data_IF_225782163379
#
_entry.id   IF_225782163379
#
_cell.length_a   1.000
_cell.length_b   1.000
_cell.length_c   1.000
_cell.angle_alpha   90.00
_cell.angle_beta   90.00
_cell.angle_gamma   90.00
#
_symmetry.space_group_name_H-M   'P 1'
#
loop_
_entity.id
_entity.type
_entity.pdbx_description
1 polymer ?
#
# COMPACT_ATOMS: atom_id res chain seq x y z
N UNK A 1 -15.25 -38.68 -43.89
CA UNK A 1 -16.25 -38.32 -42.63
C UNK A 1 -15.88 -38.39 -41.62
N UNK A 2 -15.42 -39.20 -40.98
CA UNK A 2 -14.66 -39.13 -39.53
C UNK A 2 -13.37 -37.91 -39.19
N UNK A 3 -12.57 -37.92 -39.81
CA UNK A 3 -11.49 -36.92 -39.80
C UNK A 3 -12.11 -35.44 -39.57
N UNK A 4 -12.98 -35.11 -40.61
CA UNK A 4 -13.57 -33.97 -40.30
C UNK A 4 -14.09 -33.30 -38.89
N UNK A 5 -14.71 -34.20 -38.07
CA UNK A 5 -15.70 -34.45 -37.39
C UNK A 5 -14.65 -34.12 -35.52
N UNK A 6 -13.65 -34.54 -36.11
CA UNK A 6 -12.55 -34.66 -34.71
C UNK A 6 -11.66 -33.04 -34.75
N UNK A 7 -11.23 -32.54 -36.39
CA UNK A 7 -10.84 -31.13 -36.28
C UNK A 7 -12.20 -29.88 -35.86
N UNK A 8 -13.33 -29.96 -36.29
CA UNK A 8 -14.24 -29.18 -35.49
C UNK A 8 -14.68 -29.31 -34.03
N UNK A 9 -14.15 -30.68 -33.48
CA UNK A 9 -14.66 -30.63 -31.70
C UNK A 9 -13.34 -29.96 -31.57
N UNK A 10 -11.79 -30.37 -31.95
CA UNK A 10 -11.07 -29.64 -31.15
C UNK A 10 -10.60 -27.99 -31.74
N UNK A 11 -11.10 -27.59 -32.45
CA UNK A 11 -11.50 -26.08 -32.88
C UNK A 11 -12.94 -25.86 -31.77
N UNK A 12 -14.20 -26.22 -31.36
CA UNK A 12 -14.74 -25.65 -30.49
C UNK A 12 -14.63 -25.30 -28.71
N UNK A 13 -13.50 -26.72 -28.59
CA UNK A 13 -13.26 -26.38 -27.49
C UNK A 13 -11.96 -25.37 -27.10
N UNK A 14 -10.81 -25.04 -28.36
CA UNK A 14 -10.21 -24.38 -28.55
C UNK A 14 -10.78 -22.79 -28.14
N UNK A 15 -12.27 -22.73 -29.04
CA UNK A 15 -12.58 -21.01 -29.32
C UNK A 15 -13.61 -21.04 -27.81
N UNK A 16 -14.01 -22.18 -27.33
CA UNK A 16 -14.83 -22.04 -26.05
C UNK A 16 -14.25 -21.74 -25.19
N UNK A 17 -13.00 -22.14 -24.58
CA UNK A 17 -12.09 -22.26 -23.87
C UNK A 17 -11.03 -20.45 -23.89
N UNK A 18 -11.59 -19.87 -25.06
CA UNK A 18 -10.83 -18.52 -25.06
C UNK A 18 -12.05 -17.60 -24.75
N UNK A 19 -13.19 -17.67 -24.90
CA UNK A 19 -14.22 -17.34 -25.23
C UNK A 19 -15.24 -17.04 -23.46
N UNK A 20 -14.77 -18.25 -22.76
CA UNK A 20 -15.42 -18.22 -21.41
C UNK A 20 -14.21 -17.89 -20.33
N UNK A 21 -13.21 -17.85 -20.97
CA UNK A 21 -11.92 -16.65 -20.28
C UNK A 21 -11.97 -15.59 -20.48
N UNK A 22 -12.53 -14.66 -21.46
CA UNK A 22 -12.60 -13.57 -21.84
C UNK A 22 -13.77 -12.69 -20.72
N UNK A 23 -14.53 -13.46 -20.93
CA UNK A 23 -16.09 -13.34 -20.34
C UNK A 23 -15.74 -12.86 -18.24
N UNK A 24 -15.46 -13.81 -17.88
CA UNK A 24 -14.84 -14.15 -16.77
C UNK A 24 -13.67 -13.09 -16.17
N UNK A 25 -12.64 -12.43 -16.92
CA UNK A 25 -12.39 -11.55 -16.75
C UNK A 25 -12.68 -10.02 -16.71
N UNK A 26 -13.26 -9.96 -17.47
CA UNK A 26 -14.05 -8.81 -17.38
C UNK A 26 -15.39 -9.05 -16.30
N UNK A 27 -15.77 -9.68 -15.99
CA UNK A 27 -16.55 -9.89 -15.01
C UNK A 27 -16.33 -9.89 -14.30
N UNK A 28 -14.90 -10.31 -13.79
CA UNK A 28 -14.03 -9.81 -12.27
C UNK A 28 -13.87 -9.00 -12.06
N UNK A 29 -12.69 -8.04 -13.05
CA UNK A 29 -12.73 -7.01 -12.81
C UNK A 29 -14.00 -5.69 -12.61
N UNK A 30 -14.74 -5.94 -13.41
CA UNK A 30 -16.17 -5.18 -13.24
C UNK A 30 -16.73 -5.38 -11.80
N UNK A 31 -16.56 -6.48 -11.65
CA UNK A 31 -16.89 -7.10 -10.08
C UNK A 31 -16.18 -6.14 -8.99
N UNK A 32 -14.84 -6.06 -9.01
CA UNK A 32 -13.91 -5.95 -8.02
C UNK A 32 -14.36 -4.11 -8.17
N UNK A 33 -14.60 -3.53 -9.39
CA UNK A 33 -14.69 -1.74 -9.42
C UNK A 33 -16.35 -1.35 -8.88
N UNK A 34 -17.18 -2.43 -8.84
CA UNK A 34 -18.49 -2.69 -8.46
C UNK A 34 -18.03 -2.88 -6.64
N UNK A 35 -17.95 -3.21 -6.40
CA UNK A 35 -17.71 -3.67 -5.04
C UNK A 35 -18.64 -4.60 -4.62
N UNK A 36 -18.69 -5.80 -5.99
CA UNK A 36 -19.68 -6.90 -5.83
C UNK A 36 -18.86 -8.46 -5.49
N UNK A 37 -18.96 -8.28 -4.32
CA UNK A 37 -17.87 -9.65 -3.46
C UNK A 37 -18.56 -10.55 -3.94
N UNK A 38 -20.05 -11.21 -3.98
CA UNK A 38 -20.69 -12.26 -4.72
C UNK A 38 -20.25 -12.57 -5.98
N UNK A 39 -20.53 -11.72 -6.68
CA UNK A 39 -19.56 -12.58 -8.13
C UNK A 39 -18.10 -12.83 -8.29
N UNK A 40 -17.72 -11.94 -7.32
CA UNK A 40 -16.08 -12.19 -7.16
C UNK A 40 -15.82 -13.63 -6.70
N UNK A 41 -16.32 -13.94 -5.26
CA UNK A 41 -16.68 -15.17 -4.58
C UNK A 41 -16.63 -16.08 -5.86
N UNK A 42 -17.84 -15.71 -6.25
CA UNK A 42 -18.62 -17.03 -7.16
C UNK A 42 -17.60 -17.11 -8.51
N UNK A 43 -16.52 -16.80 -8.73
CA UNK A 43 -15.92 -16.84 -9.61
C UNK A 43 -14.26 -17.53 -9.04
N UNK A 44 -13.87 -17.11 -7.68
CA UNK A 44 -12.95 -17.65 -7.56
C UNK A 44 -13.27 -19.10 -6.93
N UNK A 45 -14.63 -19.46 -6.69
CA UNK A 45 -15.09 -20.97 -6.38
C UNK A 45 -15.18 -21.52 -7.60
N UNK A 46 -14.95 -21.20 -8.83
CA UNK A 46 -14.89 -21.64 -10.33
C UNK A 46 -13.34 -21.98 -10.40
N UNK A 47 -12.36 -21.71 -10.04
CA UNK A 47 -10.85 -21.92 -9.70
C UNK A 47 -10.53 -20.50 -10.42
N UNK A 48 -10.91 -19.57 -10.69
CA UNK A 48 -10.70 -18.22 -10.86
C UNK A 48 -9.39 -18.06 -10.39
N UNK A 49 -8.09 -16.68 -11.19
CA UNK A 49 -7.08 -16.76 -10.02
C UNK A 49 -7.49 -15.68 -9.11
N UNK A 50 -7.22 -15.38 -7.41
CA UNK A 50 -7.37 -13.93 -7.07
C UNK A 50 -5.92 -13.29 -7.36
N UNK A 51 -5.09 -13.70 -7.90
CA UNK A 51 -3.65 -13.10 -8.50
C UNK A 51 -3.27 -12.27 -9.89
N UNK A 52 -5.13 -12.49 -10.20
CA UNK A 52 -5.23 -11.93 -12.06
C UNK A 52 -4.83 -10.35 -12.01
N UNK A 53 -3.88 -9.69 -13.25
CA UNK A 53 -4.10 -8.28 -12.86
C UNK A 53 -4.58 -7.88 -14.16
N UNK A 54 -4.99 -6.79 -13.58
CA UNK A 54 -5.68 -5.86 -15.06
C UNK A 54 -4.64 -5.30 -16.24
N UNK A 55 -5.61 -4.64 -17.24
CA UNK A 55 -4.56 -4.30 -18.46
C UNK A 55 -3.79 -3.48 -18.04
N UNK A 56 -3.43 -2.71 -17.10
CA UNK A 56 -2.50 -1.92 -16.48
C UNK A 56 -1.71 -2.78 -15.55
N UNK A 57 -1.24 -4.19 -15.36
CA UNK A 57 -0.40 -5.01 -14.65
C UNK A 57 -0.66 -4.88 -13.10
N UNK A 58 -1.84 -4.04 -12.66
CA UNK A 58 -2.14 -4.22 -11.35
C UNK A 58 -2.73 -5.59 -10.76
N UNK A 59 -2.20 -6.26 -9.44
CA UNK A 59 -2.93 -7.32 -9.25
C UNK A 59 -4.27 -6.50 -8.63
N UNK A 60 -5.50 -7.63 -8.79
CA UNK A 60 -7.05 -7.28 -8.40
C UNK A 60 -6.71 -7.12 -6.72
N UNK A 61 -5.93 -7.43 -5.98
CA UNK A 61 -6.05 -6.87 -4.65
C UNK A 61 -5.64 -4.99 -4.56
N UNK A 62 -4.36 -5.12 -5.35
CA UNK A 62 -4.25 -3.36 -6.01
C UNK A 62 -5.64 -2.73 -5.86
N UNK A 63 -5.80 -2.93 -7.23
CA UNK A 63 -7.32 -2.40 -7.71
C UNK A 63 -8.35 -2.38 -6.56
N UNK A 64 -8.31 -3.26 -5.76
CA UNK A 64 -9.73 -3.28 -4.84
C UNK A 64 -9.13 -2.40 -3.59
N UNK A 65 -8.03 -2.13 -3.33
CA UNK A 65 -7.81 -1.39 -2.23
C UNK A 65 -7.47 0.37 -2.82
N UNK A 66 -7.37 0.37 -4.13
CA UNK A 66 -7.13 1.68 -5.05
C UNK A 66 -8.75 2.20 -5.04
N UNK A 67 -9.70 1.47 -4.97
CA UNK A 67 -10.88 2.33 -5.70
C UNK A 67 -11.68 1.37 -4.07
N UNK A 68 -12.87 1.93 -3.66
CA UNK A 68 -13.20 2.28 -2.58
C UNK A 68 -14.15 0.50 -2.08
N UNK A 69 -13.28 -0.54 -2.48
CA UNK A 69 -14.22 -1.79 -2.53
C UNK A 69 -13.68 -2.48 -1.43
N UNK A 70 -14.40 -2.34 -0.51
CA UNK A 70 -13.88 -3.42 1.02
C UNK A 70 -14.40 -4.81 1.37
N UNK A 71 -15.43 -4.87 0.51
CA UNK A 71 -16.16 -5.57 0.43
C UNK A 71 -15.41 -7.14 -0.77
N UNK A 72 -15.18 -6.33 -1.87
CA UNK A 72 -14.17 -7.31 -2.44
C UNK A 72 -12.71 -7.51 -1.93
N UNK A 73 -12.40 -6.80 -1.46
CA UNK A 73 -10.84 -6.75 -0.56
C UNK A 73 -11.24 -8.17 0.50
N UNK A 74 -12.63 -7.65 1.38
CA UNK A 74 -12.38 -9.12 2.02
C UNK A 74 -12.59 -10.22 1.52
N UNK A 75 -13.47 -10.20 0.42
CA UNK A 75 -13.53 -11.82 -0.41
C UNK A 75 -12.16 -12.21 -1.34
N UNK A 76 -11.45 -11.12 -1.44
CA UNK A 76 -10.32 -11.91 -1.81
C UNK A 76 -8.96 -11.71 -0.40
N UNK A 77 -9.07 -11.37 0.52
CA UNK A 77 -8.38 -11.87 1.27
C UNK A 77 -8.92 -13.13 2.21
N UNK A 78 -9.93 -13.00 2.24
CA UNK A 78 -10.27 -14.99 2.67
C UNK A 78 -10.33 -16.01 1.43
N UNK A 79 -9.46 -15.33 0.54
CA UNK A 79 -9.20 -16.68 -0.53
C UNK A 79 -7.79 -17.02 0.06
N UNK A 80 -7.31 -18.19 -0.14
CA UNK A 80 -6.40 -18.80 0.61
C UNK A 80 -4.83 -18.96 -0.30
N UNK A 81 -5.37 -18.37 -1.61
CA UNK A 81 -4.35 -18.48 -2.55
C UNK A 81 -3.90 -16.85 -2.75
N UNK A 82 -4.98 -15.84 -2.05
CA UNK A 82 -4.54 -14.76 -2.55
C UNK A 82 -3.37 -14.35 -1.94
N UNK A 83 -1.82 -13.75 -2.88
CA UNK A 83 -0.87 -13.34 -2.30
C UNK A 83 -1.45 -12.01 -1.58
N UNK A 84 -0.88 -11.22 -0.80
CA UNK A 84 -1.24 -9.71 -0.08
C UNK A 84 0.21 -8.95 -0.18
N UNK A 85 1.76 -10.04 -0.64
CA UNK A 85 3.05 -8.97 -1.16
C UNK A 85 2.88 -9.05 -2.71
N UNK A 86 1.69 -8.36 -3.15
CA UNK A 86 2.44 -8.22 -4.59
C UNK A 86 2.54 -6.24 -4.74
N UNK A 87 2.79 -6.16 -5.68
CA UNK A 87 3.30 -4.86 -6.27
C UNK A 87 3.47 -4.23 -7.65
N UNK A 88 2.74 -2.67 -7.70
CA UNK A 88 2.46 -2.09 -9.04
C UNK A 88 3.74 -1.93 -9.30
N UNK A 89 3.77 -1.49 -10.58
CA UNK A 89 5.06 -1.31 -11.43
C UNK A 89 5.79 -0.03 -10.79
N UNK A 90 5.14 0.54 -10.08
CA UNK A 90 5.33 1.77 -9.04
C UNK A 90 5.92 1.01 -7.55
N UNK A 91 6.27 0.20 -7.40
CA UNK A 91 6.67 -0.92 -6.01
C UNK A 91 5.88 -0.39 -4.90
N UNK A 92 4.51 0.20 -5.17
CA UNK A 92 3.54 0.24 -4.37
C UNK A 92 2.89 -1.31 -3.59
N UNK A 93 2.68 -1.66 -2.59
CA UNK A 93 2.11 -2.84 -2.20
C UNK A 93 0.62 -2.55 -1.35
N UNK A 94 -0.12 -3.45 -1.42
CA UNK A 94 -1.84 -3.38 -0.84
C UNK A 94 -1.59 -2.40 0.82
N UNK A 95 -0.33 -2.67 1.45
CA UNK A 95 -0.05 -2.32 2.91
C UNK A 95 0.26 -1.02 2.50
N UNK A 96 0.78 -0.50 2.08
CA UNK A 96 1.32 0.61 1.25
C UNK A 96 -0.04 1.70 0.70
N UNK A 97 -0.82 1.77 0.18
CA UNK A 97 -1.60 1.62 -0.14
C UNK A 97 -2.89 2.21 0.75
N UNK A 98 -3.23 1.37 1.56
CA UNK A 98 -3.72 1.20 2.81
C UNK A 98 -3.60 1.65 3.79
N UNK A 99 -2.06 1.99 3.86
CA UNK A 99 -1.93 2.94 5.00
C UNK A 99 -1.77 4.73 4.70
N UNK A 100 -1.66 5.08 3.38
CA UNK A 100 -1.96 5.98 2.53
C UNK A 100 -3.19 6.51 2.94
N UNK A 101 -4.49 5.59 3.44
CA UNK A 101 -5.72 6.14 3.01
C UNK A 101 -6.38 6.01 4.45
N UNK A 102 -5.56 5.14 5.51
CA UNK A 102 -5.82 5.48 6.76
C UNK A 102 -6.88 4.40 6.80
N UNK A 103 -6.64 2.95 6.18
CA UNK A 103 -7.76 1.80 6.07
C UNK A 103 -6.81 1.00 7.79
N UNK A 104 -7.18 1.76 8.99
CA UNK A 104 -6.63 0.77 9.61
C UNK A 104 -6.78 -0.81 9.85
N UNK A 105 -8.23 -1.21 10.11
CA UNK A 105 -8.74 -2.38 9.88
C UNK A 105 -7.79 -3.16 8.38
N UNK A 106 -8.01 -2.75 7.34
CA UNK A 106 -7.11 -3.69 6.61
C UNK A 106 -6.00 -3.56 6.16
N UNK A 107 -5.44 -2.26 6.96
CA UNK A 107 -3.74 -2.52 7.43
C UNK A 107 -3.32 -4.01 8.05
N UNK A 108 -4.36 -3.96 9.48
CA UNK A 108 -3.91 -4.90 10.71
C UNK A 108 -4.49 -6.31 9.95
N UNK A 109 -5.55 -6.64 8.83
CA UNK A 109 -5.57 -7.76 8.09
C UNK A 109 -4.75 -8.14 7.19
N UNK A 110 -3.72 -7.34 6.54
CA UNK A 110 -2.87 -7.63 5.61
C UNK A 110 -1.45 -8.15 6.47
N UNK A 111 -1.07 -7.29 7.48
CA UNK A 111 -0.56 -7.66 8.80
C UNK A 111 -0.38 -9.21 9.19
N UNK A 112 -1.49 -9.36 9.42
CA UNK A 112 -2.12 -10.81 10.06
C UNK A 112 -1.90 -11.98 8.50
N UNK A 113 -1.82 -11.42 7.70
CA UNK A 113 -0.96 -12.58 6.39
C UNK A 113 0.26 -11.79 5.96
N UNK A 114 0.96 -11.84 7.15
CA UNK A 114 2.37 -11.49 6.32
C UNK A 114 2.57 -10.42 5.22
N UNK A 115 2.18 -9.40 4.85
CA UNK A 115 2.64 -8.13 4.48
C UNK A 115 3.40 -7.56 4.95
N UNK A 116 4.53 -7.42 3.93
CA UNK A 116 5.96 -6.62 4.55
C UNK A 116 5.56 -5.45 5.22
N UNK A 117 6.09 -5.20 6.84
CA UNK A 117 6.32 -3.63 7.08
C UNK A 117 7.34 -2.88 6.80
N UNK A 118 8.33 -3.50 6.07
CA UNK A 118 10.16 -2.93 6.42
C UNK A 118 10.67 -3.03 4.89
N UNK A 119 9.90 -3.24 4.00
CA UNK A 119 10.43 -3.43 2.53
C UNK A 119 11.43 -2.14 1.86
N UNK A 120 12.41 -2.59 0.96
CA UNK A 120 13.53 -1.37 1.17
C UNK A 120 13.07 -0.31 0.27
N UNK A 121 13.33 0.88 0.45
CA UNK A 121 12.64 2.13 -0.31
C UNK A 121 11.32 2.51 0.32
N UNK A 122 10.65 3.29 -0.61
CA UNK A 122 8.97 3.49 0.59
C UNK A 122 8.67 2.36 0.98
N UNK A 123 8.00 2.73 2.37
CA UNK A 123 7.49 1.74 3.42
C UNK A 123 6.01 2.14 3.69
N UNK A 124 5.47 1.37 4.43
CA UNK A 124 4.17 1.52 4.87
C UNK A 124 4.11 2.87 5.51
N UNK A 125 4.75 3.00 6.70
CA UNK A 125 5.35 4.23 7.74
C UNK A 125 5.48 5.36 6.37
N UNK A 126 6.20 5.19 5.70
CA UNK A 126 6.19 6.71 4.61
C UNK A 126 4.35 7.16 4.37
N UNK A 127 4.03 6.37 3.86
CA UNK A 127 2.43 6.21 3.09
C UNK A 127 1.47 6.91 4.33
N UNK A 128 1.59 6.19 5.62
CA UNK A 128 0.83 6.60 6.98
C UNK A 128 1.02 7.97 7.30
N UNK A 129 2.18 8.25 7.28
CA UNK A 129 2.65 9.33 7.63
C UNK A 129 2.43 10.85 6.43
N UNK A 130 2.36 10.50 5.12
CA UNK A 130 1.94 11.28 4.20
C UNK A 130 0.73 11.77 4.79
N UNK A 131 -0.37 10.30 4.85
CA UNK A 131 -1.78 10.78 5.26
C UNK A 131 -2.08 11.56 6.39
N UNK A 132 -1.43 11.24 7.63
CA UNK A 132 -1.27 11.77 8.54
C UNK A 132 -2.25 10.74 9.94
N UNK A 133 -2.00 9.45 9.36
CA UNK A 133 -3.12 8.90 9.92
C UNK A 133 -2.37 8.05 11.17
N UNK A 134 -2.97 8.60 12.36
CA UNK A 134 -2.01 8.20 13.67
C UNK A 134 -2.25 6.72 13.99
N UNK A 135 -3.92 5.95 14.25
CA UNK A 135 -3.52 5.00 14.51
C UNK A 135 -3.30 3.44 13.41
N UNK A 136 -3.02 3.82 12.30
CA UNK A 136 -1.78 3.05 11.50
C UNK A 136 -0.74 3.51 11.57
N UNK A 137 0.02 4.49 11.65
CA UNK A 137 1.55 4.66 11.97
C UNK A 137 1.68 4.13 13.63
N UNK A 138 0.47 4.08 13.98
CA UNK A 138 0.83 3.22 15.78
C UNK A 138 1.07 1.57 15.36
N UNK A 139 0.16 1.49 14.33
CA UNK A 139 -0.27 -0.32 14.19
C UNK A 139 1.33 -0.35 13.58
N UNK A 140 1.65 0.17 12.63
CA UNK A 140 2.80 -0.17 12.10
C UNK A 140 4.03 -0.02 12.77
N UNK A 141 4.07 0.90 13.75
CA UNK A 141 5.35 0.68 14.80
C UNK A 141 5.30 -0.10 15.59
N UNK A 142 3.60 -0.85 15.85
CA UNK A 142 3.78 -2.22 16.88
C UNK A 142 4.23 -3.28 16.12
N UNK A 143 4.21 -2.92 14.90
CA UNK A 143 4.94 -4.60 13.97
C UNK A 143 6.00 -4.22 13.53
N UNK A 144 6.91 -3.28 14.61
CA UNK A 144 8.34 -2.59 13.96
C UNK A 144 8.66 -2.29 12.84
N UNK A 145 7.52 -1.07 12.44
CA UNK A 145 8.36 -0.58 11.16
C UNK A 145 9.59 0.22 11.51
N UNK A 146 10.55 0.48 10.89
CA UNK A 146 11.54 1.13 10.84
C UNK A 146 11.55 2.56 10.99
N UNK A 147 11.70 3.38 12.10
CA UNK A 147 10.95 4.56 12.14
C UNK A 147 11.62 5.81 11.47
N UNK A 148 13.00 5.68 10.65
CA UNK A 148 14.34 6.08 9.88
C UNK A 148 14.30 5.48 9.10
N UNK A 149 13.25 4.37 8.28
CA UNK A 149 13.13 4.12 7.16
C UNK A 149 13.57 5.13 5.68
N UNK A 150 14.57 5.05 4.94
CA UNK A 150 14.96 5.46 3.83
C UNK A 150 14.46 5.13 2.48
N UNK A 151 13.42 5.95 2.31
CA UNK A 151 13.07 5.96 0.59
C UNK A 151 13.72 6.05 -0.68
N UNK A 152 13.63 5.79 -1.86
CA UNK A 152 14.88 5.94 -2.90
C UNK A 152 16.04 6.88 -2.64
N UNK A 153 14.92 8.22 -2.25
CA UNK A 153 16.14 9.42 -2.16
C UNK A 153 16.43 10.14 -0.82
N UNK A 154 16.37 8.72 0.20
CA UNK A 154 16.88 9.13 1.56
C UNK A 154 15.92 10.08 2.19
N UNK A 155 14.55 10.08 1.47
CA UNK A 155 13.76 10.91 2.58
C UNK A 155 12.97 9.72 3.61
N UNK A 156 12.88 10.26 5.02
CA UNK A 156 12.21 9.61 6.22
C UNK A 156 10.42 9.91 5.80
N UNK A 157 9.97 8.76 7.07
CA UNK A 157 8.61 9.07 6.90
C UNK A 157 8.36 10.14 7.83
N UNK A 158 9.32 10.55 8.75
CA UNK A 158 9.21 12.39 9.54
C UNK A 158 9.27 12.99 8.42
N UNK A 159 9.82 13.42 7.31
CA UNK A 159 9.81 13.97 6.01
C UNK A 159 8.57 14.64 5.55
N UNK A 160 7.93 13.32 5.52
CA UNK A 160 6.64 12.90 4.82
C UNK A 160 5.83 13.27 5.82
N UNK A 161 5.58 13.06 6.97
CA UNK A 161 4.78 14.18 7.69
C UNK A 161 4.78 15.52 7.75
N UNK A 162 6.38 16.10 7.46
CA UNK A 162 6.48 17.66 7.95
C UNK A 162 6.27 18.12 6.78
N UNK A 163 5.75 17.31 5.24
CA UNK A 163 5.65 18.12 4.25
C UNK A 163 4.11 17.69 4.06
N UNK A 164 3.49 16.76 4.04
CA UNK A 164 1.90 15.86 3.93
C UNK A 164 1.01 16.05 4.81
N UNK A 165 1.83 15.76 6.01
CA UNK A 165 0.98 14.55 7.26
C UNK A 165 0.42 16.02 8.41
N UNK A 166 -0.11 15.21 9.49
CA UNK A 166 -0.45 16.53 10.47
C UNK A 166 0.74 16.35 11.45
N UNK A 167 0.39 17.50 12.59
CA UNK A 167 1.01 17.64 13.78
C UNK A 167 1.42 16.65 14.56
N UNK A 168 0.16 15.75 14.44
CA UNK A 168 0.00 14.81 14.99
C UNK A 168 1.02 13.36 15.27
N UNK A 169 0.95 13.53 13.36
CA UNK A 169 2.28 12.43 12.97
C UNK A 169 3.26 12.88 13.37
N UNK A 170 3.15 14.41 13.48
CA UNK A 170 4.73 14.62 13.33
C UNK A 170 5.11 14.42 15.06
N UNK A 171 4.80 14.63 15.60
CA UNK A 171 4.83 14.63 17.27
C UNK A 171 4.47 12.64 17.19
N UNK A 172 4.14 12.12 16.88
CA UNK A 172 4.17 10.45 17.34
C UNK A 172 5.65 10.30 17.06
N UNK A 173 6.29 10.02 15.53
CA UNK A 173 6.87 9.62 15.13
C UNK A 173 8.69 10.42 15.79
N UNK A 174 8.47 11.53 16.41
CA UNK A 174 9.37 12.25 17.04
C UNK A 174 9.47 11.50 19.25
N UNK A 175 8.07 11.39 19.07
CA UNK A 175 7.92 10.82 20.56
C UNK A 175 8.62 8.99 20.47
N UNK A 176 8.22 8.46 19.15
CA UNK A 176 8.73 7.48 18.77
C UNK A 176 10.34 6.82 18.46
N UNK A 177 10.67 7.86 18.32
CA UNK A 177 12.13 8.15 18.18
C UNK A 177 12.80 8.76 17.13
N UNK A 178 12.13 9.13 15.97
CA UNK A 178 12.51 9.76 14.97
C UNK A 178 13.77 10.65 14.82
N UNK A 179 14.78 10.12 14.30
CA UNK A 179 15.83 11.55 14.24
C UNK A 179 15.49 12.84 13.08
N UNK A 180 15.21 13.83 13.67
CA UNK A 180 14.98 15.02 13.18
C UNK A 180 15.97 15.38 12.05
N UNK A 181 17.31 15.22 12.72
CA UNK A 181 18.77 15.74 12.14
C UNK A 181 18.78 14.73 10.44
N UNK A 182 18.12 13.70 10.41
CA UNK A 182 18.69 12.99 9.08
C UNK A 182 18.69 13.86 7.80
N UNK A 183 18.96 13.98 6.63
CA UNK A 183 18.98 14.29 5.86
C UNK A 183 18.98 13.72 4.49
N UNK A 184 18.38 14.03 3.65
CA UNK A 184 17.61 13.04 2.47
C UNK A 184 19.06 13.17 1.31
N UNK A 185 19.25 12.51 0.02
CA UNK A 185 20.02 12.89 -0.84
C UNK A 185 20.16 14.19 -1.24
N UNK A 186 19.20 14.98 -1.16
CA UNK A 186 19.39 16.87 -1.41
C UNK A 186 20.01 17.20 -0.61
N UNK A 187 20.46 16.72 0.43
CA UNK A 187 20.94 17.50 1.85
C UNK A 187 19.74 18.15 2.66
N UNK A 188 18.73 17.79 2.65
CA UNK A 188 17.43 18.71 2.91
C UNK A 188 17.18 17.48 4.09
N UNK A 189 16.77 18.37 5.56
CA UNK A 189 15.52 17.68 6.31
C UNK A 189 14.40 17.96 6.79
N UNK A 190 13.87 17.23 7.53
CA UNK A 190 12.12 17.39 7.82
C UNK A 190 11.82 18.92 8.28
N UNK A 191 12.56 19.52 8.44
CA UNK A 191 12.10 21.08 8.31
C UNK A 191 12.35 21.89 6.99
N UNK A 192 13.26 21.57 6.35
CA UNK A 192 13.32 21.98 5.26
C UNK A 192 12.19 21.55 4.85
N UNK A 193 11.57 20.36 4.64
CA UNK A 193 10.32 20.20 3.99
C UNK A 193 9.33 20.52 4.25
N UNK A 194 8.94 21.00 6.12
CA UNK A 194 7.96 21.57 6.38
C UNK A 194 7.89 23.50 5.97
N UNK A 195 9.09 23.66 5.78
CA UNK A 195 9.90 25.44 5.31
C UNK A 195 8.82 25.48 3.81
N UNK A 196 9.37 24.27 3.23
CA UNK A 196 8.69 24.29 1.61
C UNK A 196 7.42 24.65 1.31
N UNK A 197 6.96 24.22 1.94
CA UNK A 197 4.85 24.54 2.17
C UNK A 197 4.78 24.97 3.46
N UNK A 198 5.04 26.10 3.78
CA UNK A 198 5.37 26.92 4.56
C UNK A 198 4.10 26.53 6.30
N UNK A 199 4.73 25.39 6.47
CA UNK A 199 4.41 25.00 7.50
C UNK A 199 4.68 24.87 8.58
N UNK A 200 4.63 26.67 9.91
CA UNK A 200 5.38 26.93 10.68
C UNK A 200 5.08 26.16 11.82
N UNK A 201 4.11 25.41 11.98
CA UNK A 201 3.55 24.61 13.47
C UNK A 201 5.02 23.47 13.67
N UNK A 202 4.93 22.80 12.19
CA UNK A 202 5.42 21.91 12.18
C UNK A 202 7.08 22.46 12.10
N UNK A 203 7.68 23.28 11.44
CA UNK A 203 8.91 23.96 11.56
C UNK A 203 9.36 24.00 13.58
N UNK A 204 8.68 25.09 14.14
CA UNK A 204 8.47 25.14 15.68
C UNK A 204 8.68 23.94 16.23
N UNK A 205 7.89 22.82 16.33
CA UNK A 205 8.20 21.36 16.17
C UNK A 205 9.61 20.62 16.27
N UNK A 206 9.62 20.54 15.07
CA UNK A 206 10.72 19.57 14.62
C UNK A 206 12.18 20.16 15.19
N UNK A 207 11.93 21.41 14.85
CA UNK A 207 13.05 22.98 15.74
C UNK A 207 13.28 22.50 17.19
N UNK A 208 11.86 22.29 17.81
CA UNK A 208 12.36 22.02 18.94
C UNK A 208 12.83 20.71 19.76
N UNK A 209 12.16 19.62 18.48
CA UNK A 209 13.12 18.32 19.26
C UNK A 209 14.55 18.47 18.82
N UNK A 210 14.64 19.16 17.80
CA UNK A 210 16.28 19.21 17.64
C UNK A 210 17.35 19.65 18.63
N UNK A 211 16.82 20.88 18.98
CA UNK A 211 17.02 21.80 20.07
C UNK A 211 17.30 20.77 21.31
N UNK A 212 16.43 19.78 21.48
CA UNK A 212 16.44 18.78 22.94
C UNK A 212 16.92 17.76 22.72
N UNK A 213 17.47 17.16 21.58
CA UNK A 213 18.51 15.86 21.25
C UNK A 213 19.98 16.55 21.50
N UNK A 214 20.27 17.89 21.43
CA UNK A 214 21.84 18.78 21.61
C UNK A 214 22.38 18.17 23.44
N UNK A 215 23.30 17.73 22.93
CA UNK A 215 24.10 17.54 24.38
C UNK A 215 23.88 19.04 24.95
N UNK A 216 23.75 19.12 26.35
CA UNK A 216 23.97 20.21 27.51
C UNK A 216 24.93 20.51 27.61
N UNK A 217 25.80 21.32 26.88
CA UNK A 217 27.16 21.93 26.49
C UNK A 217 27.65 21.94 25.66
N UNK A 218 27.18 22.07 24.13
CA UNK A 218 27.98 22.01 22.79
C UNK A 218 27.65 22.68 22.59
N UNK A 219 28.30 24.27 22.67
CA UNK A 219 28.50 26.00 22.35
C UNK A 219 29.20 25.66 20.90
#
# INVERSE_FOLDING_TARGET
MIIYIRYTFYLIVLFGFSLTNAGSYDDFFGAVQRDDAAVVRGLLERGFDPNTVNPQGDPALIVAVREPSPKVVGALLEHPKTRVEVRTSKDESPLMLAALKGYHELCQQLISRDADVNKPGWTPLHYAATGGHIATMRLLLDHHAYIDAASPNGSTPLMMAAMYGTVDAIKLLLEAGADPTLKNANGINAIDFARQVQRDDAVLLIAAAMRAQRPKGAW
#
